data_IF_478755441530
#
_entry.id   IF_478755441530
#
_cell.length_a   1.000
_cell.length_b   1.000
_cell.length_c   1.000
_cell.angle_alpha   90.00
_cell.angle_beta   90.00
_cell.angle_gamma   90.00
#
_symmetry.space_group_name_H-M   'P 1'
#
loop_
_entity.id
_entity.type
_entity.pdbx_description
1 polymer ?
#
# COMPACT_ATOMS: atom_id res chain seq x y z
N UNK A 1 9.43 -6.17 86.40
CA UNK A 1 8.75 -7.70 86.33
C UNK A 1 9.27 -8.41 85.62
N UNK A 2 10.17 -9.50 85.90
CA UNK A 2 10.04 -10.85 85.13
C UNK A 2 9.43 -11.41 84.99
N UNK A 3 9.25 -11.77 83.72
CA UNK A 3 8.65 -13.73 83.57
C UNK A 3 8.97 -13.58 81.97
N UNK A 4 9.62 -15.25 82.19
CA UNK A 4 10.50 -15.71 81.16
C UNK A 4 9.59 -16.63 80.53
N UNK A 5 10.03 -17.28 79.61
CA UNK A 5 9.69 -17.70 77.61
C UNK A 5 8.98 -18.75 77.55
N UNK A 6 8.59 -18.72 75.92
CA UNK A 6 8.20 -19.50 75.09
C UNK A 6 8.82 -19.79 73.67
N UNK A 7 9.70 -20.72 73.56
CA UNK A 7 10.53 -21.53 72.71
C UNK A 7 9.05 -22.26 72.15
N UNK A 8 9.53 -21.80 70.58
CA UNK A 8 8.11 -22.86 69.22
C UNK A 8 8.89 -22.91 68.44
N UNK A 9 10.48 -23.63 68.20
CA UNK A 9 10.94 -23.76 66.54
C UNK A 9 9.89 -24.29 65.75
N UNK A 10 9.61 -23.80 64.49
CA UNK A 10 8.76 -24.44 63.87
C UNK A 10 9.99 -23.99 62.28
N UNK A 11 10.74 -24.85 61.48
CA UNK A 11 11.28 -24.98 60.44
C UNK A 11 10.97 -23.62 59.30
N UNK A 12 11.94 -24.11 58.68
CA UNK A 12 12.30 -22.83 57.79
C UNK A 12 11.45 -23.62 56.14
N UNK A 13 10.33 -22.13 55.69
CA UNK A 13 10.68 -22.44 54.43
C UNK A 13 11.41 -21.20 53.40
N UNK A 14 12.53 -21.67 52.88
CA UNK A 14 13.34 -20.83 51.96
C UNK A 14 12.14 -20.79 50.74
N UNK A 15 11.80 -19.68 50.90
CA UNK A 15 11.08 -19.29 49.25
C UNK A 15 11.93 -18.46 48.10
N UNK A 16 12.71 -19.68 47.89
CA UNK A 16 13.34 -19.21 46.47
C UNK A 16 12.46 -17.85 45.44
N UNK A 17 12.45 -17.13 45.85
CA UNK A 17 12.32 -15.52 44.74
C UNK A 17 12.67 -15.89 43.17
N UNK A 18 11.49 -16.04 42.32
CA UNK A 18 11.98 -15.99 40.87
C UNK A 18 11.78 -14.17 40.62
N UNK A 19 13.07 -13.92 40.79
CA UNK A 19 13.00 -12.04 40.18
C UNK A 19 12.70 -12.82 38.38
N UNK A 20 11.80 -12.30 38.42
CA UNK A 20 11.24 -12.17 36.65
C UNK A 20 12.14 -10.67 36.33
N UNK A 21 13.07 -11.18 35.52
CA UNK A 21 13.82 -9.62 35.01
C UNK A 21 12.56 -9.80 33.87
N UNK A 22 11.90 -8.63 33.84
CA UNK A 22 11.22 -7.42 32.64
C UNK A 22 12.12 -7.07 31.85
N UNK A 23 12.91 -7.46 30.98
CA UNK A 23 13.72 -7.32 30.29
C UNK A 23 12.74 -6.37 29.03
N UNK A 24 12.32 -4.94 29.08
CA UNK A 24 11.77 -4.45 28.40
C UNK A 24 12.66 -3.89 27.36
N UNK A 25 12.51 -4.53 26.24
CA UNK A 25 12.77 -4.11 24.92
C UNK A 25 12.23 -2.77 24.29
N UNK A 26 12.96 -1.34 25.12
CA UNK A 26 12.11 -0.56 24.03
C UNK A 26 12.34 -0.50 22.86
N UNK A 27 11.94 -0.97 21.84
CA UNK A 27 11.79 -0.63 20.44
C UNK A 27 11.42 0.90 20.20
N UNK A 28 12.69 1.88 20.18
CA UNK A 28 12.61 3.26 19.53
C UNK A 28 12.43 3.01 18.48
N UNK A 29 11.07 3.42 17.45
CA UNK A 29 10.70 3.90 16.54
C UNK A 29 11.39 5.49 16.21
N UNK A 30 12.84 5.08 15.55
CA UNK A 30 13.41 6.53 14.87
C UNK A 30 12.30 7.07 13.77
N UNK A 31 11.89 7.71 13.67
CA UNK A 31 11.63 8.70 12.59
C UNK A 31 12.60 8.62 11.88
N UNK A 32 12.19 8.73 10.38
CA UNK A 32 13.64 9.34 9.80
C UNK A 32 14.25 10.83 10.05
N UNK A 33 14.90 10.73 10.28
CA UNK A 33 16.03 12.25 10.78
C UNK A 33 16.44 12.70 9.45
N UNK A 34 16.42 12.47 8.09
CA UNK A 34 16.74 13.22 7.12
C UNK A 34 16.14 13.57 5.99
N UNK A 35 15.21 14.67 5.85
CA UNK A 35 14.63 14.74 4.52
C UNK A 35 15.56 15.62 3.43
N UNK A 36 16.45 15.01 2.55
CA UNK A 36 17.22 15.07 1.73
C UNK A 36 16.61 15.45 0.73
N UNK A 37 16.40 16.34 -0.51
CA UNK A 37 15.82 16.28 -1.47
C UNK A 37 16.23 15.35 -2.25
N UNK A 38 14.92 13.94 -2.78
CA UNK A 38 15.10 13.14 -3.60
C UNK A 38 15.05 13.57 -5.15
N UNK A 39 16.01 14.76 -5.38
CA UNK A 39 15.22 15.07 -7.08
C UNK A 39 15.85 13.84 -7.86
N UNK A 40 16.91 14.09 -7.84
CA UNK A 40 17.55 12.90 -8.64
C UNK A 40 16.79 11.22 -9.18
N UNK A 41 16.18 10.92 -7.73
CA UNK A 41 15.36 10.02 -7.35
C UNK A 41 14.43 10.33 -8.40
N UNK A 42 13.35 11.25 -8.21
CA UNK A 42 12.10 11.68 -9.04
C UNK A 42 12.49 11.79 -10.57
N UNK A 43 13.27 13.00 -10.59
CA UNK A 43 13.59 12.65 -11.81
C UNK A 43 13.55 11.64 -12.59
N UNK A 44 14.32 10.57 -12.43
CA UNK A 44 13.87 9.04 -13.22
C UNK A 44 12.46 9.10 -14.05
N UNK A 45 11.50 9.58 -13.25
CA UNK A 45 9.57 9.05 -13.83
C UNK A 45 9.93 10.58 -14.68
N UNK A 46 11.00 11.25 -14.97
CA UNK A 46 10.75 11.76 -16.49
C UNK A 46 11.18 10.62 -17.51
N UNK A 47 11.63 9.85 -17.43
CA UNK A 47 12.07 8.82 -18.54
C UNK A 47 11.56 7.23 -18.64
N UNK A 48 10.24 7.18 -18.01
CA UNK A 48 9.93 5.62 -17.93
C UNK A 48 9.13 4.94 -19.25
N UNK A 49 9.81 3.68 -19.62
CA UNK A 49 9.63 3.17 -20.90
C UNK A 49 8.18 2.77 -20.84
N UNK A 50 7.73 2.61 -22.16
CA UNK A 50 6.15 2.06 -22.89
C UNK A 50 5.26 3.34 -22.16
N UNK A 51 5.66 4.14 -22.67
CA UNK A 51 5.02 5.48 -22.87
C UNK A 51 4.32 5.94 -21.87
N UNK A 52 4.43 5.55 -20.13
CA UNK A 52 4.08 6.39 -19.39
C UNK A 52 4.46 7.65 -19.35
N UNK A 53 3.61 8.72 -18.76
CA UNK A 53 3.94 10.03 -18.61
C UNK A 53 3.70 10.71 -17.59
N UNK A 54 3.04 10.30 -16.82
CA UNK A 54 2.40 11.26 -15.57
C UNK A 54 1.12 10.31 -14.60
N UNK A 55 1.21 10.04 -13.83
CA UNK A 55 0.28 9.47 -12.74
C UNK A 55 0.54 10.09 -10.99
N UNK A 56 -0.35 9.90 -10.78
CA UNK A 56 -0.94 10.08 -9.02
C UNK A 56 -0.70 9.08 -8.26
N UNK A 57 -0.85 9.04 -6.79
CA UNK A 57 -0.54 7.62 -5.44
C UNK A 57 0.83 7.62 -5.61
N UNK A 58 1.68 7.05 -6.51
CA UNK A 58 3.26 6.82 -6.30
C UNK A 58 3.68 5.89 -5.01
N UNK A 59 3.16 5.11 -4.92
CA UNK A 59 3.71 3.89 -3.88
C UNK A 59 4.29 3.04 -4.04
N UNK A 60 5.65 2.91 -3.26
CA UNK A 60 6.59 1.84 -3.50
C UNK A 60 6.33 0.72 -2.65
N UNK A 61 6.91 -0.69 -3.10
CA UNK A 61 6.90 -1.73 -2.53
C UNK A 61 8.60 -2.49 -3.48
N UNK A 62 9.73 -2.81 -2.04
CA UNK A 62 10.88 -3.29 -2.39
C UNK A 62 10.27 -4.65 -2.81
N UNK A 63 10.76 -5.34 -3.67
CA UNK A 63 11.18 -6.96 -4.20
C UNK A 63 11.89 -7.66 -3.82
N UNK A 64 11.66 -8.98 -3.55
CA UNK A 64 12.81 -9.71 -3.52
C UNK A 64 13.85 -9.74 -4.18
N UNK A 65 14.30 -9.52 -5.20
CA UNK A 65 15.21 -9.71 -6.34
C UNK A 65 15.70 -8.01 -6.02
N UNK A 66 15.75 -7.27 -5.51
CA UNK A 66 16.16 -5.96 -5.65
C UNK A 66 15.67 -4.79 -5.80
N UNK A 67 14.47 -5.13 -6.89
CA UNK A 67 13.90 -4.52 -7.93
C UNK A 67 12.40 -3.28 -6.73
N UNK A 68 12.39 -2.64 -7.12
CA UNK A 68 11.31 -1.82 -6.67
C UNK A 68 9.77 -1.73 -7.66
N UNK A 69 8.66 -1.98 -7.38
CA UNK A 69 7.31 -1.93 -7.84
C UNK A 69 6.95 -0.47 -7.47
N UNK A 70 6.54 0.27 -8.29
CA UNK A 70 5.47 1.26 -8.20
C UNK A 70 4.13 1.20 -8.54
N UNK A 71 3.25 1.47 -7.22
CA UNK A 71 1.98 1.64 -8.05
C UNK A 71 1.34 2.81 -7.99
N UNK A 72 0.80 2.96 -9.10
CA UNK A 72 0.37 4.51 -9.45
C UNK A 72 -1.51 4.71 -9.95
N UNK A 73 -1.93 5.38 -9.31
CA UNK A 73 -3.57 5.59 -9.70
C UNK A 73 -3.81 5.76 -11.14
N UNK A 74 -4.56 6.44 -11.71
CA UNK A 74 -4.62 7.57 -12.74
C UNK A 74 -3.80 8.10 -13.35
N UNK A 75 -3.17 7.18 -14.50
CA UNK A 75 -2.40 7.37 -15.36
C UNK A 75 -2.27 7.89 -16.60
N UNK A 76 -1.54 9.05 -17.44
CA UNK A 76 -1.06 9.24 -18.67
C UNK A 76 -0.34 8.14 -19.62
N UNK A 77 -0.77 7.40 -20.56
CA UNK A 77 0.40 6.38 -21.60
C UNK A 77 -0.09 7.14 -22.82
N UNK A 78 1.39 7.51 -23.16
CA UNK A 78 1.07 7.68 -24.62
C UNK A 78 2.37 8.67 -24.95
N UNK A 79 2.12 9.88 -25.77
CA UNK A 79 3.49 10.45 -25.80
C UNK A 79 3.95 11.97 -24.79
N UNK A 80 5.08 11.41 -24.72
CA UNK A 80 5.63 13.39 -23.62
C UNK A 80 6.08 14.27 -25.12
N UNK A 81 5.74 15.41 -24.98
CA UNK A 81 6.15 16.53 -25.71
C UNK A 81 7.30 17.58 -25.11
N UNK A 82 7.84 16.97 -24.01
CA UNK A 82 8.85 17.76 -23.08
C UNK A 82 9.05 17.10 -21.87
N UNK A 83 9.84 17.49 -20.77
CA UNK A 83 10.00 16.78 -19.89
C UNK A 83 8.93 16.37 -18.72
N UNK A 84 7.92 17.48 -18.82
CA UNK A 84 6.84 17.73 -17.79
C UNK A 84 5.52 17.90 -18.58
N UNK A 85 5.50 17.56 -20.00
CA UNK A 85 4.37 18.19 -21.39
C UNK A 85 4.28 16.89 -21.90
N UNK A 86 2.96 16.57 -21.64
CA UNK A 86 2.39 15.37 -22.50
C UNK A 86 1.59 15.90 -23.92
N UNK A 87 1.43 15.21 -24.56
CA UNK A 87 0.49 14.85 -26.14
C UNK A 87 -0.90 14.89 -25.79
N UNK A 88 -1.60 15.42 -25.55
CA UNK A 88 -2.92 14.93 -25.27
C UNK A 88 -3.76 14.59 -25.93
N UNK A 89 -3.67 14.65 -27.49
CA UNK A 89 -4.13 14.13 -28.37
C UNK A 89 -3.45 12.43 -28.65
N UNK A 90 -2.44 12.59 -28.37
CA UNK A 90 -2.05 10.56 -28.93
C UNK A 90 -1.46 10.26 -26.76
N UNK A 91 -2.17 10.59 -25.97
CA UNK A 91 -2.24 9.78 -24.90
C UNK A 91 -3.81 9.29 -24.05
N UNK A 92 -3.07 8.66 -23.51
CA UNK A 92 -4.78 7.72 -22.66
C UNK A 92 -4.39 8.07 -21.32
N UNK A 93 -5.91 8.10 -20.53
CA UNK A 93 -6.01 8.26 -19.21
C UNK A 93 -6.31 6.71 -19.11
N UNK A 94 -5.82 6.04 -18.09
CA UNK A 94 -6.15 5.14 -17.61
C UNK A 94 -6.45 4.73 -15.76
N UNK A 95 -7.06 3.61 -15.41
CA UNK A 95 -7.12 4.34 -13.90
C UNK A 95 -6.04 3.85 -12.77
N UNK A 96 -4.94 2.79 -13.30
CA UNK A 96 -3.82 2.55 -12.67
C UNK A 96 -2.80 1.80 -13.54
N UNK A 97 -1.43 2.52 -13.48
CA UNK A 97 -0.54 1.68 -13.90
C UNK A 97 0.48 0.83 -12.51
N UNK A 98 1.41 0.50 -13.11
CA UNK A 98 2.61 0.11 -12.82
C UNK A 98 3.85 -0.21 -13.54
N UNK A 99 4.97 0.81 -12.59
CA UNK A 99 6.44 0.92 -13.04
C UNK A 99 7.39 0.10 -12.03
N UNK A 100 7.89 -1.12 -12.79
CA UNK A 100 9.01 -1.42 -12.66
C UNK A 100 10.35 -0.81 -12.57
N UNK A 101 10.90 -0.48 -11.42
CA UNK A 101 12.44 0.16 -11.35
C UNK A 101 13.61 -0.85 -11.26
N UNK A 102 14.76 -1.33 -11.71
CA UNK A 102 15.78 -1.99 -11.66
C UNK A 102 16.59 -0.96 -11.52
N UNK A 103 17.92 -1.49 -11.45
CA UNK A 103 19.32 -0.73 -11.77
C UNK A 103 19.45 0.00 -13.15
N UNK A 104 18.91 -0.98 -14.00
CA UNK A 104 19.26 0.27 -15.44
C UNK A 104 18.24 1.10 -15.75
N UNK A 105 16.81 0.95 -15.58
CA UNK A 105 15.53 1.59 -16.56
C UNK A 105 13.94 1.43 -15.55
N UNK A 106 12.84 2.26 -15.71
CA UNK A 106 11.98 2.31 -15.34
C UNK A 106 10.98 1.51 -16.17
N UNK A 107 10.28 0.58 -16.62
CA UNK A 107 9.66 0.19 -17.56
C UNK A 107 7.72 0.60 -16.83
N UNK A 108 7.31 0.72 -17.54
CA UNK A 108 5.86 0.91 -17.45
C UNK A 108 5.40 -0.68 -17.66
N UNK A 109 3.89 -0.82 -16.77
CA UNK A 109 3.48 -2.05 -17.01
C UNK A 109 2.17 -1.77 -16.72
N UNK A 110 0.94 -1.97 -17.98
CA UNK A 110 -0.46 -1.81 -18.09
C UNK A 110 -0.91 -2.40 -19.04
N UNK A 111 -2.07 -3.05 -18.89
CA UNK A 111 -2.83 -4.12 -20.17
C UNK A 111 -2.95 -3.32 -21.46
N UNK A 112 -3.26 -4.33 -22.60
CA UNK A 112 -3.67 -3.72 -23.79
C UNK A 112 -2.14 -3.23 -24.21
N UNK A 113 -2.47 -1.98 -24.92
CA UNK A 113 -1.31 -1.49 -26.09
C UNK A 113 -0.85 -0.09 -26.06
N UNK A 114 0.35 0.27 -26.23
CA UNK A 114 0.61 1.71 -26.38
C UNK A 114 -0.69 2.50 -26.89
N UNK A 115 -1.43 2.04 -28.27
CA UNK A 115 -2.24 2.92 -28.80
C UNK A 115 -3.47 2.58 -27.99
N UNK A 116 -3.61 1.50 -27.45
CA UNK A 116 -5.19 1.31 -26.88
C UNK A 116 -4.70 0.34 -25.40
N UNK A 117 -4.55 1.79 -24.30
CA UNK A 117 -3.71 0.93 -23.13
C UNK A 117 -4.85 0.56 -22.08
N UNK A 118 -4.91 -0.15 -21.43
CA UNK A 118 -5.50 -0.70 -20.11
C UNK A 118 -5.33 -0.55 -18.82
N UNK A 119 -6.07 -0.48 -17.81
CA UNK A 119 -5.38 -0.46 -16.34
C UNK A 119 -4.77 -1.65 -16.18
N UNK A 120 -3.74 -1.80 -15.13
CA UNK A 120 -3.05 -2.78 -14.91
C UNK A 120 -3.77 -3.88 -13.86
N UNK A 121 -4.34 -3.26 -13.35
CA UNK A 121 -5.65 -4.30 -12.33
C UNK A 121 -6.66 -3.44 -13.39
N UNK A 122 -7.60 -4.40 -13.83
CA UNK A 122 -8.58 -5.12 -15.17
C UNK A 122 -9.37 -4.52 -14.19
N UNK A 123 -10.54 -3.60 -14.88
CA UNK A 123 -11.91 -3.10 -14.52
C UNK A 123 -12.77 -3.74 -14.25
N UNK A 124 -13.72 -4.08 -13.24
CA UNK A 124 -15.05 -4.85 -13.04
C UNK A 124 -16.21 -4.28 -13.58
N UNK A 125 -16.52 -4.62 -14.89
CA UNK A 125 -17.88 -3.95 -15.02
C UNK A 125 -17.82 -2.33 -15.78
N UNK A 126 -18.58 -1.40 -14.77
CA UNK A 126 -18.27 -0.40 -14.77
C UNK A 126 -17.61 0.41 -13.57
N UNK A 127 -16.84 -0.68 -12.76
CA UNK A 127 -16.14 -0.10 -12.12
C UNK A 127 -14.47 -0.07 -11.87
N UNK A 128 -13.34 0.70 -11.63
CA UNK A 128 -12.17 0.82 -11.92
C UNK A 128 -11.30 0.26 -10.31
N UNK A 129 -10.34 0.23 -10.53
CA UNK A 129 -9.74 -0.08 -9.24
C UNK A 129 -8.57 1.08 -8.63
N UNK A 130 -8.30 1.57 -7.63
CA UNK A 130 -6.97 2.89 -7.40
C UNK A 130 -6.35 1.77 -6.65
N UNK A 131 -4.83 1.52 -7.04
CA UNK A 131 -3.84 0.57 -5.78
C UNK A 131 -4.35 1.60 -4.59
N UNK A 132 -3.85 0.91 -3.40
CA UNK A 132 -3.28 1.39 -2.30
C UNK A 132 -1.97 0.51 -2.17
N UNK A 133 -1.72 -0.13 -0.65
CA UNK A 133 -0.53 -0.45 -1.03
C UNK A 133 -0.88 -2.22 -1.53
N UNK A 134 0.83 -2.77 -1.54
CA UNK A 134 1.20 -4.42 -1.89
C UNK A 134 1.71 -5.03 -1.12
N UNK A 135 1.55 -6.76 -1.16
CA UNK A 135 2.70 -7.50 -0.61
C UNK A 135 2.81 -8.47 -1.49
N UNK A 136 4.37 -8.55 -1.40
CA UNK A 136 3.98 -9.89 -2.25
C UNK A 136 4.62 -11.19 -0.58
N UNK A 137 4.24 -12.57 -1.24
CA UNK A 137 4.37 -13.65 -0.72
C UNK A 137 4.43 -14.70 -1.96
N UNK A 138 5.40 -15.37 -1.47
CA UNK A 138 6.37 -16.27 -2.10
C UNK A 138 6.61 -15.84 -3.52
N UNK A 139 5.69 -16.24 -4.79
CA UNK A 139 6.25 -15.79 -6.15
C UNK A 139 4.74 -14.92 -6.40
N UNK A 140 3.89 -14.62 -5.40
CA UNK A 140 2.65 -13.75 -5.79
C UNK A 140 2.38 -12.58 -5.17
N UNK A 141 2.37 -11.65 -6.19
CA UNK A 141 1.84 -10.21 -5.17
C UNK A 141 0.61 -10.25 -5.41
N UNK A 142 0.39 -9.40 -4.18
CA UNK A 142 -0.95 -9.11 -4.20
C UNK A 142 -1.30 -7.56 -3.52
N UNK A 143 -1.85 -6.90 -4.76
CA UNK A 143 -2.12 -5.12 -4.75
C UNK A 143 -3.51 -5.39 -3.65
N UNK A 144 -3.73 -4.51 -2.52
CA UNK A 144 -4.85 -3.97 -2.26
C UNK A 144 -5.13 -2.74 -3.17
N UNK A 145 -6.89 -2.70 -3.50
CA UNK A 145 -7.01 -1.63 -4.31
C UNK A 145 -8.15 -1.28 -3.96
N UNK A 146 -9.04 -0.33 -3.63
CA UNK A 146 -10.21 0.32 -3.75
C UNK A 146 -11.25 0.35 -4.90
N UNK A 147 -12.26 -0.30 -4.95
CA UNK A 147 -12.88 -0.24 -6.41
C UNK A 147 -13.68 0.86 -6.04
N UNK A 148 -13.69 1.80 -7.00
CA UNK A 148 -14.53 2.92 -7.44
C UNK A 148 -15.48 2.76 -8.71
N UNK A 149 -16.39 3.55 -8.26
CA UNK A 149 -17.39 3.49 -9.48
C UNK A 149 -18.00 4.88 -9.86
N UNK A 150 -18.48 5.41 -11.00
CA UNK A 150 -18.98 6.83 -11.52
C UNK A 150 -20.14 6.28 -10.61
N UNK A 151 -19.64 7.91 -10.52
CA UNK A 151 -21.30 8.50 -9.76
C UNK A 151 -21.31 9.89 -9.98
N UNK A 152 -22.26 10.48 -11.14
CA UNK A 152 -22.76 11.55 -11.41
C UNK A 152 -23.33 12.60 -10.03
N UNK A 153 -22.72 13.19 -9.43
CA UNK A 153 -22.99 14.05 -8.44
C UNK A 153 -22.79 15.67 -8.67
N UNK A 154 -23.10 15.66 -10.35
CA UNK A 154 -22.86 17.10 -10.47
C UNK A 154 -21.74 17.92 -10.24
N UNK A 155 -20.58 17.28 -9.68
CA UNK A 155 -19.24 18.11 -9.28
C UNK A 155 -18.60 17.56 -10.03
N UNK A 156 -18.01 18.31 -11.10
CA UNK A 156 -16.75 18.37 -11.98
C UNK A 156 -15.58 17.66 -11.85
N UNK A 157 -14.92 16.75 -12.11
CA UNK A 157 -13.44 15.64 -11.42
C UNK A 157 -13.74 14.92 -9.96
N UNK A 158 -15.01 15.13 -9.52
CA UNK A 158 -15.54 14.06 -8.25
C UNK A 158 -15.98 13.60 -8.48
N UNK A 159 -16.60 13.12 -10.17
CA UNK A 159 -18.10 12.22 -10.32
C UNK A 159 -17.69 10.75 -9.83
N UNK A 160 -17.31 10.45 -8.40
CA UNK A 160 -16.83 9.14 -8.33
C UNK A 160 -17.53 8.92 -7.35
N UNK A 161 -17.47 7.49 -6.79
CA UNK A 161 -17.93 6.59 -5.41
C UNK A 161 -16.97 5.99 -4.75
N UNK A 162 -15.94 6.28 -3.88
CA UNK A 162 -15.11 4.97 -3.27
C UNK A 162 -16.52 3.93 -2.86
N UNK A 163 -15.71 2.85 -3.19
CA UNK A 163 -16.22 1.69 -2.08
C UNK A 163 -15.26 1.05 -1.14
N UNK A 164 -15.55 -0.84 -0.89
CA UNK A 164 -14.57 -1.21 -0.37
C UNK A 164 -13.26 -1.95 -1.01
N UNK A 165 -12.37 -2.40 -0.46
CA UNK A 165 -10.95 -3.08 -1.08
C UNK A 165 -10.98 -4.35 -1.08
N UNK A 166 -10.33 -4.65 -2.26
CA UNK A 166 -10.28 -5.75 -3.18
C UNK A 166 -8.64 -5.97 -3.39
N UNK A 167 -8.33 -7.25 -3.42
CA UNK A 167 -7.15 -7.85 -3.79
C UNK A 167 -7.13 -8.22 -5.48
N UNK A 168 -5.83 -7.62 -6.17
CA UNK A 168 -5.76 -8.17 -7.15
C UNK A 168 -4.31 -8.66 -7.24
N UNK A 169 -4.37 -10.14 -7.79
CA UNK A 169 -3.23 -11.00 -7.39
C UNK A 169 -2.28 -11.27 -8.74
N UNK A 170 -0.78 -11.31 -8.76
CA UNK A 170 -0.53 -11.68 -10.18
C UNK A 170 0.76 -12.31 -9.78
N UNK A 171 1.63 -13.15 -11.05
CA UNK A 171 2.59 -13.93 -10.35
C UNK A 171 3.82 -13.09 -10.76
N UNK A 172 5.13 -12.82 -9.85
CA UNK A 172 6.12 -12.52 -9.66
C UNK A 172 7.37 -13.19 -10.55
N UNK A 173 8.22 -13.16 -11.04
CA UNK A 173 7.91 -11.72 -11.47
C UNK A 173 7.16 -11.29 -13.49
N UNK A 174 6.82 -12.19 -13.49
CA UNK A 174 5.93 -11.54 -14.99
C UNK A 174 4.87 -10.52 -14.84
N UNK A 175 4.56 -10.39 -13.58
CA UNK A 175 3.47 -9.34 -13.47
C UNK A 175 1.72 -10.12 -13.75
N UNK A 176 2.08 -11.38 -14.18
CA UNK A 176 1.00 -11.96 -15.29
C UNK A 176 -0.52 -12.04 -13.96
N UNK A 177 -1.72 -11.43 -14.43
CA UNK A 177 -3.03 -11.12 -13.83
C UNK A 177 -3.31 -12.31 -13.43
N UNK A 178 -3.69 -12.89 -11.90
CA UNK A 178 -4.22 -13.85 -12.01
C UNK A 178 -6.23 -13.93 -11.62
N UNK A 179 -6.18 -12.66 -10.78
CA UNK A 179 -7.61 -12.52 -10.22
C UNK A 179 -7.84 -11.44 -9.35
N UNK A 180 -9.16 -10.57 -9.80
CA UNK A 180 -8.97 -9.15 -8.52
C UNK A 180 -10.38 -10.12 -7.51
N UNK A 181 -10.35 -9.82 -6.31
CA UNK A 181 -11.48 -10.62 -5.29
C UNK A 181 -11.85 -9.48 -3.97
N UNK A 182 -12.87 -9.48 -4.13
CA UNK A 182 -13.20 -8.63 -2.59
C UNK A 182 -12.11 -9.51 -1.20
N UNK A 183 -13.17 -8.46 -0.33
CA UNK A 183 -12.59 -9.59 1.05
C UNK A 183 -13.49 -9.61 1.86
N UNK A 184 -14.51 -11.13 1.94
CA UNK A 184 -15.19 -11.12 2.40
C UNK A 184 -15.45 -11.34 3.53
N UNK A 185 -14.90 -10.67 4.67
CA UNK A 185 -14.84 -10.69 6.28
C UNK A 185 -14.99 -8.75 6.31
N UNK A 186 -14.76 -8.28 5.35
CA UNK A 186 -15.39 -6.73 5.00
C UNK A 186 -16.71 -6.68 4.50
N UNK A 187 -17.25 -6.21 5.63
CA UNK A 187 -18.60 -6.20 6.09
C UNK A 187 -19.04 -4.50 5.96
N UNK A 188 -18.42 -3.66 6.68
CA UNK A 188 -18.43 -2.27 6.70
C UNK A 188 -17.99 -1.28 5.26
N UNK A 189 -18.37 -1.04 4.43
CA UNK A 189 -18.81 -0.73 2.92
C UNK A 189 -17.72 0.73 2.92
N UNK A 190 -18.02 1.30 4.48
CA UNK A 190 -17.31 2.69 4.68
C UNK A 190 -15.60 2.64 5.10
N UNK A 191 -15.23 1.14 4.82
CA UNK A 191 -14.06 1.16 6.10
C UNK A 191 -13.35 0.31 4.37
N UNK A 192 -11.88 0.77 4.39
CA UNK A 192 -10.87 0.31 3.77
C UNK A 192 -9.72 -0.27 4.25
N UNK A 193 -9.50 -1.35 3.92
CA UNK A 193 -8.07 -1.77 4.41
C UNK A 193 -6.59 -2.02 2.94
N UNK A 194 -5.90 -1.71 3.56
CA UNK A 194 -4.41 -1.98 2.79
C UNK A 194 -4.08 -0.23 2.48
N UNK A 195 -4.10 0.42 3.01
CA UNK A 195 -3.76 1.76 2.76
C UNK A 195 -2.24 1.58 3.43
N UNK A 196 -2.10 0.90 4.20
CA UNK A 196 -0.52 0.29 4.50
C UNK A 196 -0.33 -0.97 4.85
N UNK A 197 0.71 -1.58 4.42
CA UNK A 197 0.82 -2.75 4.87
C UNK A 197 2.38 -2.70 4.92
N UNK A 198 2.88 -3.33 6.76
CA UNK A 198 4.13 -3.33 7.29
C UNK A 198 3.96 -4.89 7.77
N UNK A 199 5.13 -5.58 7.22
CA UNK A 199 5.46 -6.60 7.54
C UNK A 199 7.08 -6.65 9.06
N UNK A 200 6.57 -7.24 10.27
CA UNK A 200 6.90 -7.50 11.16
C UNK A 200 7.57 -8.75 11.75
N UNK A 201 8.82 -9.21 11.65
CA UNK A 201 8.22 -10.91 12.17
C UNK A 201 7.40 -11.96 11.21
N UNK A 202 6.65 -12.58 11.72
CA UNK A 202 6.01 -13.85 10.88
C UNK A 202 4.81 -12.90 10.99
N UNK A 203 4.22 -11.31 10.91
CA UNK A 203 2.95 -11.01 11.03
C UNK A 203 2.98 -9.42 9.71
N UNK A 204 1.94 -9.39 9.35
CA UNK A 204 1.50 -8.61 8.44
C UNK A 204 0.60 -7.69 9.03
N UNK A 205 0.48 -6.34 9.36
CA UNK A 205 -0.16 -5.41 9.74
C UNK A 205 -0.42 -5.28 8.63
N UNK A 206 -1.89 -4.60 8.45
CA UNK A 206 -3.04 -4.14 7.43
C UNK A 206 -3.83 -3.39 8.17
N UNK A 207 -3.25 -1.83 7.68
CA UNK A 207 -3.87 -0.82 8.21
C UNK A 207 -5.21 -0.62 7.41
N UNK A 208 -5.88 0.38 7.51
CA UNK A 208 -7.42 0.81 6.89
C UNK A 208 -7.93 2.24 7.55
N UNK A 209 -8.57 2.54 6.05
CA UNK A 209 -8.89 3.89 6.60
C UNK A 209 -10.67 3.65 6.68
N UNK A 210 -11.42 4.53 7.12
CA UNK A 210 -13.16 4.43 7.84
C UNK A 210 -13.07 5.96 7.44
N UNK A 211 -14.05 6.14 6.03
CA UNK A 211 -14.56 7.54 6.26
C UNK A 211 -15.46 8.23 7.31
N UNK A 212 -15.38 8.83 7.34
CA UNK A 212 -15.98 9.74 7.96
C UNK A 212 -16.64 10.97 7.78
N UNK A 213 -18.04 11.58 8.18
CA UNK A 213 -18.33 12.24 7.60
C UNK A 213 -17.88 13.68 9.05
N UNK A 214 -17.48 14.54 8.76
CA UNK A 214 -17.14 15.63 9.74
C UNK A 214 -17.34 17.34 9.21
N UNK A 215 -18.48 17.62 9.62
CA UNK A 215 -18.79 19.00 9.79
C UNK A 215 -19.41 19.06 8.39
N UNK A 216 -20.17 18.61 7.67
CA UNK A 216 -21.08 18.13 6.31
C UNK A 216 -20.23 17.86 5.31
N UNK A 217 -19.16 17.79 5.39
CA UNK A 217 -18.26 17.24 4.71
C UNK A 217 -17.78 15.99 4.62
N UNK A 218 -17.92 14.71 3.67
CA UNK A 218 -17.77 13.10 3.42
C UNK A 218 -16.44 13.29 3.59
N UNK A 219 -15.40 12.51 3.47
CA UNK A 219 -14.30 12.34 3.13
C UNK A 219 -14.67 11.13 2.56
N UNK A 220 -14.16 11.01 1.20
CA UNK A 220 -13.80 9.53 0.49
C UNK A 220 -12.79 9.03 0.78
#
# INVERSE_FOLDING_TARGET
MKHNPYIVRRFSKASWGIIALFVVFESTLTAQHSLTLAQDRFDKFNDVENGWCASDATISLPLPDGKTLWLFGDSFIGEKTGTFSINPSRSHMINNSVVLEDESSLTAHYQGTLANPSSFIPADGNAFFWPEHAVIENDTLKVFAVRVTYYNNNNPGFNFKVGTSFIAYYKYPGLEYITTRNIPSLTDTAMRFGACIVKSGEFTYIFGVKDTTSGNMTWP
#
